data_IF_642576258078
#
_entry.id   IF_642576258078
#
_cell.length_a   1.000
_cell.length_b   1.000
_cell.length_c   1.000
_cell.angle_alpha   90.00
_cell.angle_beta   90.00
_cell.angle_gamma   90.00
#
_symmetry.space_group_name_H-M   'P 1'
#
loop_
_entity.id
_entity.type
_entity.pdbx_description
1 polymer ?
#
# COMPACT_ATOMS: atom_id res chain seq x y z
N UNK A 1 90.60 14.65 -27.43
CA UNK A 1 90.36 16.25 -26.65
C UNK A 1 89.09 16.49 -26.81
N UNK A 2 88.94 17.18 -28.06
CA UNK A 2 87.84 17.16 -28.29
C UNK A 2 86.34 16.78 -28.00
N UNK A 3 86.27 15.68 -28.71
CA UNK A 3 85.02 15.12 -28.88
C UNK A 3 84.67 14.65 -27.21
N UNK A 4 85.85 14.33 -25.83
CA UNK A 4 85.72 14.31 -24.93
C UNK A 4 84.36 15.08 -24.28
N UNK A 5 85.45 16.48 -24.51
CA UNK A 5 84.68 17.90 -24.09
C UNK A 5 83.53 17.71 -24.58
N UNK A 6 83.54 17.87 -25.87
CA UNK A 6 81.59 17.80 -26.28
C UNK A 6 80.40 16.87 -25.59
N UNK A 7 80.98 15.56 -25.49
CA UNK A 7 79.89 14.34 -24.69
C UNK A 7 80.09 14.80 -23.61
N UNK A 8 80.85 15.59 -22.83
CA UNK A 8 80.42 15.83 -21.28
C UNK A 8 79.54 17.16 -21.47
N UNK A 9 79.44 17.81 -22.58
CA UNK A 9 78.42 19.63 -22.10
C UNK A 9 77.42 18.43 -22.55
N UNK A 10 77.28 17.98 -23.97
CA UNK A 10 75.84 17.26 -24.15
C UNK A 10 75.20 16.63 -22.90
N UNK A 11 75.98 15.84 -21.90
CA UNK A 11 75.21 15.15 -21.06
C UNK A 11 75.06 16.24 -19.75
N UNK A 12 75.84 16.88 -19.59
CA UNK A 12 75.30 18.58 -18.76
C UNK A 12 73.94 19.25 -19.05
N UNK A 13 73.77 19.29 -20.53
CA UNK A 13 73.09 19.82 -21.32
C UNK A 13 71.60 19.30 -20.79
N UNK A 14 71.55 17.66 -21.17
CA UNK A 14 70.72 17.03 -20.90
C UNK A 14 70.49 16.64 -19.47
N UNK A 15 71.19 16.79 -18.81
CA UNK A 15 70.60 17.03 -17.27
C UNK A 15 69.91 18.24 -16.74
N UNK A 16 70.01 19.08 -17.09
CA UNK A 16 69.58 20.55 -17.44
C UNK A 16 68.62 19.98 -17.38
N UNK A 17 68.54 19.83 -18.79
CA UNK A 17 67.00 20.21 -19.33
C UNK A 17 65.45 18.90 -18.82
N UNK A 18 66.41 17.70 -18.79
CA UNK A 18 65.77 16.96 -17.47
C UNK A 18 65.10 17.56 -16.36
N UNK A 19 65.84 18.22 -15.43
CA UNK A 19 65.80 18.75 -14.07
C UNK A 19 64.19 19.94 -14.84
N UNK A 20 64.80 20.87 -15.46
CA UNK A 20 63.55 21.90 -16.23
C UNK A 20 62.17 21.37 -16.31
N UNK A 21 62.54 20.12 -16.77
CA UNK A 21 60.79 19.22 -17.56
C UNK A 21 60.56 19.01 -16.27
N UNK A 22 60.99 18.08 -15.40
CA UNK A 22 60.57 17.35 -14.48
C UNK A 22 60.09 18.61 -13.28
N UNK A 23 60.50 19.92 -12.78
CA UNK A 23 60.47 20.85 -12.25
C UNK A 23 58.86 21.40 -12.89
N UNK A 24 58.77 21.52 -14.23
CA UNK A 24 57.50 21.85 -14.88
C UNK A 24 56.37 20.86 -14.68
N UNK A 25 56.36 19.73 -14.63
CA UNK A 25 56.01 18.62 -14.66
C UNK A 25 55.21 18.55 -13.51
N UNK A 26 56.13 18.09 -12.63
CA UNK A 26 55.52 18.14 -11.26
C UNK A 26 54.64 19.42 -10.61
N UNK A 27 54.94 20.57 -11.01
CA UNK A 27 53.59 21.79 -11.06
C UNK A 27 52.67 21.51 -11.76
N UNK A 28 52.34 21.19 -13.04
CA UNK A 28 51.55 21.30 -13.63
C UNK A 28 50.90 19.76 -13.33
N UNK A 29 51.29 18.47 -12.65
CA UNK A 29 50.73 17.89 -11.70
C UNK A 29 49.42 18.22 -11.01
N UNK A 30 50.68 18.96 -10.11
CA UNK A 30 50.25 19.63 -8.59
C UNK A 30 49.11 20.69 -9.13
N UNK A 31 48.82 21.45 -10.17
CA UNK A 31 47.91 22.01 -10.28
C UNK A 31 46.55 21.93 -11.04
N UNK A 32 46.90 20.28 -12.13
CA UNK A 32 45.67 19.62 -12.67
C UNK A 32 45.08 19.28 -11.02
N UNK A 33 46.07 18.48 -10.35
CA UNK A 33 45.53 17.81 -8.74
C UNK A 33 44.16 18.56 -8.08
N UNK A 34 45.09 20.25 -7.65
CA UNK A 34 44.30 20.89 -7.18
C UNK A 34 43.02 20.89 -8.13
N UNK A 35 42.84 21.62 -9.37
CA UNK A 35 41.51 22.22 -9.95
C UNK A 35 40.76 20.89 -10.15
N UNK A 36 41.57 19.64 -10.22
CA UNK A 36 40.36 18.36 -10.11
C UNK A 36 39.99 18.03 -8.69
N UNK A 37 40.63 18.52 -7.75
CA UNK A 37 39.96 18.53 -6.79
C UNK A 37 38.88 19.62 -6.19
N UNK A 38 39.19 20.67 -6.79
CA UNK A 38 37.84 21.75 -6.68
C UNK A 38 36.76 21.72 -7.69
N UNK A 39 36.81 20.75 -8.58
CA UNK A 39 35.24 20.87 -9.19
C UNK A 39 35.05 19.43 -8.64
N UNK A 40 36.08 18.23 -8.09
CA UNK A 40 35.34 17.32 -7.35
C UNK A 40 34.39 17.73 -6.38
N UNK A 41 34.72 18.72 -5.69
CA UNK A 41 34.00 19.67 -4.53
C UNK A 41 32.55 20.02 -4.67
N UNK A 42 32.79 21.27 -6.12
CA UNK A 42 31.85 21.98 -6.11
C UNK A 42 30.49 20.83 -6.93
N UNK A 43 31.14 20.00 -7.88
CA UNK A 43 30.24 18.86 -8.11
C UNK A 43 29.63 18.28 -7.32
N UNK A 44 29.80 17.50 -5.89
CA UNK A 44 29.60 16.52 -4.76
C UNK A 44 28.84 17.48 -4.07
N UNK A 45 29.15 19.03 -3.80
CA UNK A 45 28.39 20.35 -3.01
C UNK A 45 26.44 20.30 -3.86
N UNK A 46 26.65 20.66 -5.47
CA UNK A 46 25.93 20.51 -5.90
C UNK A 46 24.88 19.20 -6.04
N UNK A 47 25.23 18.00 -6.00
CA UNK A 47 24.54 17.10 -6.09
C UNK A 47 24.37 16.70 -4.81
N UNK A 48 25.24 16.78 -3.76
CA UNK A 48 23.98 17.19 -2.09
C UNK A 48 23.10 18.41 -2.11
N UNK A 49 23.00 19.24 -2.90
CA UNK A 49 21.84 20.14 -2.68
C UNK A 49 20.63 19.58 -3.19
N UNK A 50 21.24 19.36 -4.90
CA UNK A 50 19.77 18.12 -5.10
C UNK A 50 19.15 16.95 -4.36
N UNK A 51 20.60 16.27 -3.60
CA UNK A 51 19.57 14.69 -3.18
C UNK A 51 18.57 16.20 -1.12
N UNK A 52 19.09 17.02 -1.03
CA UNK A 52 18.59 17.52 0.48
C UNK A 52 17.29 18.28 -0.55
N UNK A 53 16.89 18.80 -1.51
CA UNK A 53 15.80 19.09 -2.51
C UNK A 53 14.79 18.02 -2.15
N UNK A 54 15.27 16.60 -3.06
CA UNK A 54 15.10 15.84 -3.14
C UNK A 54 13.90 15.24 -2.08
N UNK A 55 14.87 14.74 -0.79
CA UNK A 55 14.65 14.71 0.26
C UNK A 55 13.16 15.54 0.98
N UNK A 56 12.98 17.02 0.91
CA UNK A 56 12.30 17.77 1.57
C UNK A 56 11.06 17.71 0.17
N UNK A 57 11.10 16.96 -0.64
CA UNK A 57 9.82 17.37 -1.48
C UNK A 57 9.31 15.32 -1.28
N UNK A 58 10.24 14.59 -1.21
CA UNK A 58 9.38 13.39 -0.30
C UNK A 58 8.96 13.48 0.54
N UNK A 59 9.59 13.88 2.12
CA UNK A 59 8.87 14.35 3.23
C UNK A 59 7.57 14.79 2.92
N UNK A 60 7.54 16.20 1.99
CA UNK A 60 6.16 16.62 2.15
C UNK A 60 5.15 16.27 1.67
N UNK A 61 5.46 15.18 0.23
CA UNK A 61 4.90 14.27 -0.31
C UNK A 61 4.31 13.13 0.56
N UNK A 62 5.17 12.55 1.50
CA UNK A 62 4.59 11.68 2.73
C UNK A 62 3.70 12.58 3.75
N UNK A 63 3.70 13.51 4.18
CA UNK A 63 2.92 14.65 5.26
C UNK A 63 1.65 14.59 4.57
N UNK A 64 1.87 15.23 3.11
CA UNK A 64 0.48 15.44 2.17
C UNK A 64 -0.47 13.65 1.91
N UNK A 65 -0.07 12.88 1.75
CA UNK A 65 -0.29 11.80 1.62
C UNK A 65 -0.86 10.70 2.81
N UNK A 66 -0.38 11.20 4.16
CA UNK A 66 -0.70 10.81 5.02
C UNK A 66 -2.25 11.37 5.10
N UNK A 67 -2.16 13.14 5.04
CA UNK A 67 -3.16 13.80 5.52
C UNK A 67 -4.18 13.46 4.45
N UNK A 68 -4.18 12.71 3.43
CA UNK A 68 -5.49 12.59 2.12
C UNK A 68 -5.75 11.35 2.99
N UNK A 69 -4.97 10.34 3.62
CA UNK A 69 -5.74 9.16 3.37
C UNK A 69 -6.25 9.20 4.89
N UNK A 70 -5.98 10.16 5.64
CA UNK A 70 -6.87 10.47 7.16
C UNK A 70 -8.11 10.76 6.88
N UNK A 71 -8.64 11.97 5.95
CA UNK A 71 -9.25 12.42 4.85
C UNK A 71 -10.13 11.52 4.56
N UNK A 72 -9.85 10.90 3.95
CA UNK A 72 -10.33 9.53 3.00
C UNK A 72 -11.35 8.46 3.40
N UNK A 73 -10.10 8.54 5.22
CA UNK A 73 -11.02 7.03 5.97
C UNK A 73 -11.85 7.83 6.78
N UNK A 74 -11.89 9.32 6.78
CA UNK A 74 -13.17 9.99 8.25
C UNK A 74 -14.26 10.46 6.77
N UNK A 75 -14.18 10.72 5.78
CA UNK A 75 -15.18 10.36 4.85
C UNK A 75 -15.82 9.19 4.71
N UNK A 76 -15.34 7.90 4.62
CA UNK A 76 -15.71 6.26 4.50
C UNK A 76 -16.80 6.69 6.25
N UNK A 77 -16.18 6.65 6.89
CA UNK A 77 -16.75 6.66 8.71
C UNK A 77 -17.77 7.39 8.56
N UNK A 78 -17.86 8.60 8.20
CA UNK A 78 -18.71 9.11 7.62
C UNK A 78 -20.29 8.61 6.83
N UNK A 79 -19.72 8.24 5.73
CA UNK A 79 -20.55 7.50 4.79
C UNK A 79 -21.29 6.19 5.17
N UNK A 80 -20.27 5.68 6.09
CA UNK A 80 -20.95 3.94 6.98
C UNK A 80 -21.86 4.72 8.10
N UNK A 81 -21.97 5.71 8.59
CA UNK A 81 -22.66 5.74 9.67
C UNK A 81 -24.21 6.59 9.05
N UNK A 82 -23.92 7.42 8.00
CA UNK A 82 -25.41 7.35 7.56
C UNK A 82 -26.23 6.41 6.33
N UNK A 83 -25.35 4.97 5.97
CA UNK A 83 -25.41 4.09 4.70
C UNK A 83 -27.23 3.61 5.14
N UNK A 84 -27.67 3.28 6.01
CA UNK A 84 -28.49 2.89 6.54
C UNK A 84 -29.63 4.01 6.61
N UNK A 85 -29.49 5.01 6.48
CA UNK A 85 -30.59 6.11 6.29
C UNK A 85 -30.95 6.91 5.41
N UNK A 86 -29.84 6.15 3.76
CA UNK A 86 -29.76 6.81 2.58
C UNK A 86 -30.90 6.04 2.05
N UNK A 87 -31.97 7.23 1.47
CA UNK A 87 -32.92 6.69 0.47
C UNK A 87 -32.99 6.01 -0.80
N UNK A 88 -31.92 6.43 -1.46
CA UNK A 88 -31.76 6.07 -2.77
C UNK A 88 -30.75 4.84 -3.23
N UNK A 89 -30.96 3.97 -3.74
CA UNK A 89 -30.31 2.68 -3.97
C UNK A 89 -29.12 2.80 -4.94
N UNK A 90 -29.16 4.03 -5.64
CA UNK A 90 -28.27 4.30 -6.31
C UNK A 90 -26.89 5.05 -5.50
N UNK A 91 -26.95 5.93 -4.02
CA UNK A 91 -26.32 6.72 -3.56
C UNK A 91 -25.55 4.96 -2.48
N UNK A 92 -26.66 4.37 -2.03
CA UNK A 92 -26.33 2.88 -0.83
C UNK A 92 -25.13 1.92 -1.98
N UNK A 93 -25.30 2.11 -3.34
CA UNK A 93 -24.37 1.26 -4.41
C UNK A 93 -23.17 1.98 -4.45
N UNK A 94 -22.88 3.48 -4.39
CA UNK A 94 -22.03 4.02 -4.87
C UNK A 94 -21.23 4.06 -3.48
N UNK A 95 -21.70 3.91 -2.18
CA UNK A 95 -21.52 4.54 -0.73
C UNK A 95 -20.77 2.88 -0.85
N UNK A 96 -21.22 1.81 -0.92
CA UNK A 96 -21.13 0.35 -0.67
C UNK A 96 -19.55 -0.09 -1.86
N UNK A 97 -19.78 1.15 -3.02
CA UNK A 97 -18.27 0.54 -4.09
C UNK A 97 -17.36 0.83 -3.83
N UNK A 98 -17.32 2.07 -3.19
CA UNK A 98 -16.29 3.22 -2.45
C UNK A 98 -15.65 2.32 -1.56
N UNK A 99 -16.12 1.91 -0.56
CA UNK A 99 -16.08 1.26 0.82
C UNK A 99 -14.83 -0.42 0.52
N UNK A 100 -15.61 -0.69 -0.55
CA UNK A 100 -15.13 -2.09 -0.86
C UNK A 100 -13.84 -1.55 -1.82
N UNK A 101 -13.85 -0.33 -2.48
CA UNK A 101 -12.38 -0.18 -2.96
C UNK A 101 -11.26 0.12 -2.08
N UNK A 102 -11.67 0.92 -1.31
CA UNK A 102 -11.22 1.26 0.27
C UNK A 102 -10.89 0.53 0.79
N UNK A 103 -11.42 -0.60 1.21
CA UNK A 103 -10.89 -1.49 2.30
C UNK A 103 -9.83 -2.80 1.15
N UNK A 104 -9.86 -3.17 -0.15
CA UNK A 104 -9.16 -3.68 -0.65
C UNK A 104 -7.96 -3.13 -0.63
N UNK A 105 -7.54 -2.02 -0.90
CA UNK A 105 -6.19 -1.45 -1.29
C UNK A 105 -5.71 -0.96 0.18
N UNK A 106 -6.26 -0.81 1.52
CA UNK A 106 -5.60 -0.56 2.57
C UNK A 106 -6.08 -0.97 3.87
N UNK A 107 -5.38 -1.78 4.45
CA UNK A 107 -5.83 -2.56 5.61
C UNK A 107 -5.52 -1.30 6.99
N UNK A 108 -5.10 -0.21 6.96
CA UNK A 108 -5.68 0.58 8.18
C UNK A 108 -7.24 1.27 7.58
N UNK A 109 -7.37 1.68 6.61
CA UNK A 109 -8.90 1.42 6.02
C UNK A 109 -9.74 0.27 6.94
N UNK A 110 -9.72 -0.97 6.77
CA UNK A 110 -10.53 -2.06 7.33
C UNK A 110 -10.37 -1.93 8.75
N UNK A 111 -8.90 -1.40 9.82
CA UNK A 111 -9.20 -1.24 10.82
C UNK A 111 -10.03 0.10 11.26
N UNK A 112 -9.60 1.07 11.02
CA UNK A 112 -11.14 1.81 11.17
C UNK A 112 -12.19 2.13 10.80
N UNK A 113 -12.56 1.47 10.21
CA UNK A 113 -13.92 1.02 9.19
C UNK A 113 -14.51 -0.07 10.70
N UNK A 114 -13.87 -0.96 10.85
CA UNK A 114 -14.47 -2.29 11.58
C UNK A 114 -14.19 -1.67 12.84
N UNK A 115 -13.85 -0.28 13.66
CA UNK A 115 -13.98 0.02 14.88
C UNK A 115 -14.90 0.73 14.96
N UNK A 116 -15.12 2.23 13.58
CA UNK A 116 -16.52 2.69 13.73
C UNK A 116 -17.47 1.62 13.70
N UNK A 117 -17.53 0.49 13.80
CA UNK A 117 -19.60 -0.31 13.64
C UNK A 117 -19.40 -0.70 12.19
N UNK A 118 -18.71 -0.11 11.20
CA UNK A 118 -19.03 -1.16 10.20
C UNK A 118 -19.28 -1.99 9.71
N UNK A 119 -19.14 -3.29 10.15
CA UNK A 119 -19.38 -4.66 10.41
C UNK A 119 -21.32 -4.52 10.58
N UNK A 120 -21.09 -4.00 11.75
CA UNK A 120 -22.86 -4.26 12.07
C UNK A 120 -23.35 -4.23 10.87
N UNK A 121 -23.25 -2.43 10.44
CA UNK A 121 -23.76 -1.74 9.38
C UNK A 121 -24.02 -2.35 8.08
N UNK A 122 -23.16 -3.29 7.45
CA UNK A 122 -23.18 -4.12 6.64
C UNK A 122 -23.84 -5.06 6.78
N UNK A 123 -23.69 -5.73 8.00
CA UNK A 123 -24.41 -7.42 8.37
C UNK A 123 -26.06 -6.72 8.40
N UNK A 124 -26.04 -5.34 8.49
CA UNK A 124 -27.48 -5.11 8.37
C UNK A 124 -28.31 -4.87 7.42
N UNK A 125 -27.67 -3.99 6.36
CA UNK A 125 -27.45 -3.70 4.75
C UNK A 125 -27.72 -5.20 4.13
N UNK A 126 -26.77 -6.27 4.52
CA UNK A 126 -26.94 -7.26 3.78
C UNK A 126 -28.41 -8.19 4.21
N UNK A 127 -28.91 -7.82 5.15
CA UNK A 127 -30.01 -8.77 5.34
C UNK A 127 -31.31 -7.65 4.92
N UNK A 128 -31.12 -6.23 4.72
CA UNK A 128 -32.21 -5.76 4.40
C UNK A 128 -33.04 -5.59 2.73
N UNK A 129 -31.28 -5.63 1.87
CA UNK A 129 -31.44 -5.63 0.38
C UNK A 129 -32.50 -6.81 -0.39
N UNK A 130 -33.02 -6.52 -1.56
CA UNK A 130 -33.47 -7.35 -2.16
C UNK A 130 -33.39 -7.41 -3.19
N UNK A 131 -34.07 -8.79 -4.39
CA UNK A 131 -33.51 -8.98 -5.25
C UNK A 131 -33.23 -8.57 -6.49
N UNK A 132 -33.78 -7.17 -6.52
CA UNK A 132 -33.34 -6.46 -7.37
C UNK A 132 -31.62 -6.21 -7.94
N UNK A 133 -31.67 -6.13 -9.60
CA UNK A 133 -30.46 -6.10 -9.64
C UNK A 133 -29.57 -5.12 -9.34
N UNK A 134 -29.82 -3.50 -8.67
CA UNK A 134 -28.88 -2.98 -8.13
C UNK A 134 -28.82 -3.19 -6.51
N UNK A 135 -29.84 -4.04 -5.86
CA UNK A 135 -29.48 -4.66 -4.28
C UNK A 135 -28.58 -5.55 -4.72
N UNK A 136 -28.67 -6.16 -5.35
CA UNK A 136 -27.64 -6.94 -5.82
C UNK A 136 -26.16 -6.94 -6.00
N UNK A 137 -26.26 -5.85 -6.53
CA UNK A 137 -24.46 -4.99 -6.67
C UNK A 137 -24.51 -4.72 -5.51
N UNK A 138 -25.03 -4.17 -4.65
CA UNK A 138 -25.00 -3.35 -3.02
C UNK A 138 -24.67 -4.36 -1.88
N UNK A 139 -25.48 -5.75 -2.45
CA UNK A 139 -25.06 -7.36 -1.67
C UNK A 139 -23.73 -7.44 -2.22
N UNK A 140 -23.00 -7.47 -3.25
CA UNK A 140 -21.73 -7.73 -3.62
C UNK A 140 -20.81 -6.86 -3.16
N UNK A 141 -20.83 -5.59 -3.47
CA UNK A 141 -20.08 -5.05 -2.46
C UNK A 141 -19.94 -4.88 -1.24
N UNK A 142 -20.68 -4.91 -0.44
CA UNK A 142 -21.13 -5.37 1.15
C UNK A 142 -20.30 -6.48 1.61
N UNK A 143 -20.80 -7.35 1.07
CA UNK A 143 -20.08 -9.18 1.22
C UNK A 143 -18.23 -8.85 0.25
N UNK A 144 -17.83 -8.32 -0.37
CA UNK A 144 -16.67 -7.98 -0.67
C UNK A 144 -16.06 -7.33 0.40
N UNK A 145 -16.53 -6.07 0.43
CA UNK A 145 -15.84 -5.04 1.81
C UNK A 145 -16.00 -6.64 3.20
N UNK A 146 -16.18 -6.96 3.26
CA UNK A 146 -16.64 -7.93 4.72
C UNK A 146 -15.19 -9.27 4.75
N UNK A 147 -15.28 -9.48 3.59
CA UNK A 147 -14.30 -9.97 2.61
C UNK A 147 -12.61 -9.73 2.85
N UNK A 148 -12.84 -8.15 3.19
CA UNK A 148 -11.58 -7.46 2.65
C UNK A 148 -11.11 -7.40 4.06
N UNK A 149 -12.00 -7.18 4.91
CA UNK A 149 -11.64 -7.09 6.37
C UNK A 149 -11.07 -8.47 7.20
N UNK A 150 -11.66 -9.66 6.42
CA UNK A 150 -11.81 -10.89 6.82
C UNK A 150 -10.03 -11.27 6.94
N UNK A 151 -9.43 -10.76 5.62
CA UNK A 151 -7.94 -10.87 5.52
C UNK A 151 -7.23 -11.06 6.16
N UNK A 152 -7.74 -10.05 7.40
CA UNK A 152 -6.31 -9.43 8.48
C UNK A 152 -6.84 -10.62 9.56
N UNK A 153 -6.72 -11.41 10.22
CA UNK A 153 -6.99 -12.30 11.66
C UNK A 153 -7.45 -11.66 12.33
N UNK A 154 -7.08 -10.63 12.83
CA UNK A 154 -7.84 -9.84 13.66
C UNK A 154 -9.18 -9.29 13.99
N UNK A 155 -9.43 -8.74 12.29
CA UNK A 155 -10.42 -8.48 12.49
C UNK A 155 -11.39 -9.66 11.66
N UNK A 156 -10.61 -10.83 11.31
CA UNK A 156 -11.98 -12.15 11.22
C UNK A 156 -12.27 -12.21 12.74
N UNK A 157 -11.20 -12.38 13.29
CA UNK A 157 -12.25 -12.98 15.03
C UNK A 157 -12.74 -11.93 15.20
N UNK A 158 -13.00 -10.32 15.63
CA UNK A 158 -13.81 -9.38 15.43
C UNK A 158 -14.94 -9.87 14.30
N UNK A 159 -15.32 -10.15 13.27
CA UNK A 159 -16.11 -10.94 12.33
C UNK A 159 -16.61 -12.29 13.12
N UNK A 160 -16.19 -12.81 13.48
CA UNK A 160 -16.76 -14.15 13.62
C UNK A 160 -17.24 -14.01 15.06
N UNK A 161 -17.19 -12.71 15.99
CA UNK A 161 -17.35 -13.00 17.33
C UNK A 161 -18.77 -11.72 17.38
N UNK A 162 -19.10 -11.02 16.31
CA UNK A 162 -20.28 -10.17 15.59
C UNK A 162 -21.01 -10.96 15.62
N UNK A 163 -22.58 -10.84 15.93
CA UNK A 163 -23.74 -11.59 16.76
C UNK A 163 -24.11 -11.61 14.99
N UNK A 164 -25.04 -13.00 14.99
CA UNK A 164 -25.37 -13.56 13.30
C UNK A 164 -24.68 -13.25 11.63
N UNK A 165 -23.18 -12.89 11.96
CA UNK A 165 -22.25 -12.72 10.70
C UNK A 165 -22.04 -13.91 10.15
N UNK A 166 -21.73 -14.72 10.88
CA UNK A 166 -21.68 -15.93 10.42
C UNK A 166 -22.78 -16.76 9.44
N UNK A 167 -24.03 -16.75 10.16
CA UNK A 167 -24.89 -16.57 9.72
C UNK A 167 -25.47 -16.18 8.48
N UNK A 168 -25.63 -14.84 8.54
CA UNK A 168 -25.92 -14.18 7.56
C UNK A 168 -25.05 -14.48 6.35
N UNK A 169 -23.80 -14.91 6.32
CA UNK A 169 -22.79 -14.92 5.05
C UNK A 169 -22.86 -16.78 4.76
N UNK A 170 -23.45 -17.06 5.51
CA UNK A 170 -23.85 -18.73 5.13
C UNK A 170 -24.93 -18.80 4.59
N UNK A 171 -26.01 -18.07 4.94
CA UNK A 171 -27.26 -17.47 4.02
C UNK A 171 -26.75 -17.32 2.92
N UNK A 172 -26.62 -15.77 2.64
CA UNK A 172 -25.88 -15.29 1.07
C UNK A 172 -25.09 -16.33 0.41
N UNK A 173 -23.90 -17.06 0.55
CA UNK A 173 -23.62 -18.53 0.32
C UNK A 173 -24.58 -19.25 -0.40
N UNK A 174 -25.56 -19.91 0.45
CA UNK A 174 -26.55 -20.71 0.03
C UNK A 174 -27.79 -20.44 -1.24
N UNK A 175 -27.84 -18.86 -0.92
CA UNK A 175 -28.88 -18.39 -1.79
C UNK A 175 -28.18 -17.80 -3.57
N UNK A 176 -27.49 -17.40 -3.23
CA UNK A 176 -26.38 -16.62 -4.37
C UNK A 176 -25.91 -17.52 -5.46
N UNK A 177 -26.30 -17.50 -6.88
CA UNK A 177 -25.85 -18.01 -7.80
C UNK A 177 -24.71 -17.70 -8.49
N UNK A 178 -24.73 -16.90 -8.52
CA UNK A 178 -23.60 -15.74 -9.26
C UNK A 178 -22.61 -15.57 -8.44
N UNK A 179 -21.89 -14.17 -8.84
CA UNK A 179 -20.59 -13.27 -8.26
C UNK A 179 -20.96 -13.31 -6.93
N UNK A 180 -22.06 -13.05 -5.92
CA UNK A 180 -22.02 -13.18 -4.59
C UNK A 180 -21.56 -14.49 -4.20
N UNK A 181 -21.38 -15.70 -5.13
CA UNK A 181 -22.05 -17.10 -4.00
C UNK A 181 -19.84 -17.07 -4.15
N UNK A 182 -19.20 -16.51 -5.04
CA UNK A 182 -17.74 -16.94 -4.95
C UNK A 182 -17.12 -15.81 -3.32
N UNK A 183 -17.47 -14.82 -3.50
CA UNK A 183 -17.72 -14.00 -2.42
C UNK A 183 -17.89 -14.50 -0.74
N UNK A 184 -19.42 -14.79 -1.06
CA UNK A 184 -19.24 -15.64 0.24
C UNK A 184 -18.59 -16.66 0.27
N UNK A 185 -18.74 -17.40 -0.37
CA UNK A 185 -17.89 -19.05 -0.43
C UNK A 185 -16.30 -18.48 0.37
N UNK A 186 -15.71 -17.68 -0.14
CA UNK A 186 -14.44 -16.74 0.26
C UNK A 186 -14.00 -16.44 1.85
N UNK A 187 -15.69 -15.81 2.21
CA UNK A 187 -15.55 -14.99 3.17
C UNK A 187 -15.92 -16.23 4.07
N UNK A 188 -16.92 -17.22 3.98
CA UNK A 188 -17.38 -18.09 5.07
C UNK A 188 -16.00 -19.26 5.21
N UNK A 189 -15.30 -19.53 4.04
CA UNK A 189 -14.09 -20.49 4.44
C UNK A 189 -12.63 -19.31 5.32
N UNK A 190 -12.59 -17.96 4.93
CA UNK A 190 -11.80 -17.83 5.78
C UNK A 190 -12.36 -17.80 7.37
N UNK A 191 -13.77 -17.31 7.52
CA UNK A 191 -14.31 -17.14 9.10
C UNK A 191 -13.91 -19.00 9.58
N UNK A 192 -14.62 -19.64 8.81
CA UNK A 192 -14.69 -21.04 9.13
C UNK A 192 -13.07 -21.79 9.35
N UNK A 193 -12.08 -20.84 8.61
CA UNK A 193 -10.81 -21.59 8.85
C UNK A 193 -10.25 -21.39 10.81
N UNK A 194 -11.05 -20.44 11.63
CA UNK A 194 -10.33 -20.26 12.69
C UNK A 194 -12.00 -21.22 13.23
N UNK A 195 -11.45 -22.37 14.83
CA UNK A 195 -12.46 -23.06 15.39
C UNK A 195 -13.74 -22.56 15.85
N UNK A 196 -13.54 -20.87 16.46
CA UNK A 196 -14.74 -20.39 16.96
C UNK A 196 -15.74 -20.44 15.54
N UNK A 197 -15.21 -20.21 14.57
CA UNK A 197 -16.44 -19.47 13.64
C UNK A 197 -16.54 -21.09 12.93
N UNK A 198 -15.86 -22.22 12.82
CA UNK A 198 -16.56 -23.51 12.27
C UNK A 198 -17.74 -24.00 13.67
N UNK A 199 -17.73 -23.55 14.88
CA UNK A 199 -17.93 -24.09 15.76
C UNK A 199 -19.81 -22.84 16.11
N UNK A 200 -19.55 -21.39 15.31
CA UNK A 200 -20.58 -20.85 15.10
C UNK A 200 -21.26 -21.20 14.52
N UNK A 201 -20.81 -21.68 12.96
CA UNK A 201 -21.62 -22.48 12.16
C UNK A 201 -22.45 -23.53 12.01
N UNK A 202 -21.40 -24.68 13.07
CA UNK A 202 -21.94 -25.78 13.43
C UNK A 202 -23.18 -25.33 14.51
N UNK A 203 -23.22 -24.47 15.30
CA UNK A 203 -24.07 -24.35 15.77
C UNK A 203 -25.82 -23.50 15.40
N UNK A 204 -25.73 -23.30 14.33
CA UNK A 204 -26.81 -23.62 13.12
C UNK A 204 -27.69 -24.36 12.93
N UNK A 205 -28.26 -25.52 13.48
CA UNK A 205 -28.72 -26.57 13.09
C UNK A 205 -29.39 -26.48 11.70
N UNK A 206 -30.40 -25.25 11.32
CA UNK A 206 -30.95 -25.19 9.86
C UNK A 206 -30.23 -24.84 8.71
N UNK A 207 -28.88 -24.21 8.71
CA UNK A 207 -27.80 -23.86 7.98
C UNK A 207 -27.15 -25.02 7.65
N UNK A 208 -26.63 -26.04 8.75
CA UNK A 208 -26.31 -27.39 8.33
C UNK A 208 -27.76 -28.43 7.37
N UNK A 209 -28.11 -28.38 7.57
CA UNK A 209 -29.42 -29.00 7.03
C UNK A 209 -29.32 -28.94 5.65
N UNK A 210 -29.20 -27.29 5.25
CA UNK A 210 -29.01 -27.11 4.16
C UNK A 210 -28.00 -27.39 3.47
N UNK A 211 -26.76 -27.41 4.02
CA UNK A 211 -25.24 -27.68 3.62
C UNK A 211 -25.58 -28.89 2.98
N UNK A 212 -25.64 -29.84 3.96
CA UNK A 212 -25.96 -31.29 3.54
C UNK A 212 -26.78 -31.96 2.51
N UNK A 213 -27.94 -30.79 2.01
CA UNK A 213 -28.64 -31.27 1.05
C UNK A 213 -28.18 -30.69 -0.49
N UNK A 214 -27.22 -29.74 -0.43
CA UNK A 214 -26.67 -29.38 -1.77
C UNK A 214 -25.44 -30.22 -2.16
#
# INVERSE_FOLDING_TARGET
RVHAATTLQSYFRGLIARREFHREYVLIVKLQSWWKGCLARERAAKTQQQLLDLRSRMEKSAAANVDESRRLINRLIAAVSELLSQKSVSNILHTCATLDMATELSQRCCEELAAAGAVAVLLELIRSVSRSVPDQQVLRHALSTLRNLARYPHLAHQLIQTPHCIQTVAIEFLKNKEEGYFIASELLKRLCRNPAGAKKLRGSSAILKRLNNL
#
